data_IF_640018302639
#
_entry.id   IF_640018302639
#
_cell.length_a   1.000
_cell.length_b   1.000
_cell.length_c   1.000
_cell.angle_alpha   90.00
_cell.angle_beta   90.00
_cell.angle_gamma   90.00
#
_symmetry.space_group_name_H-M   'P 1'
#
loop_
_entity.id
_entity.type
_entity.pdbx_description
1 polymer ?
#
# COMPACT_ATOMS: atom_id res chain seq x y z
N UNK A 1 -2.85 -9.23 14.54
CA UNK A 1 -1.52 -9.37 15.77
C UNK A 1 -2.26 -9.12 17.46
N UNK A 2 -3.09 -7.76 17.02
CA UNK A 2 -3.68 -7.20 18.52
C UNK A 2 -4.91 -6.72 18.58
N UNK A 3 -5.60 -7.61 17.50
CA UNK A 3 -6.96 -7.27 17.26
C UNK A 3 -7.68 -5.79 17.56
N UNK A 4 -6.56 -4.77 16.82
CA UNK A 4 -7.07 -3.62 16.86
C UNK A 4 -7.79 -3.29 15.61
N UNK A 5 -8.47 -2.59 15.18
CA UNK A 5 -9.11 -2.17 14.08
C UNK A 5 -8.00 -1.69 13.10
N UNK A 6 -8.25 -1.82 11.96
CA UNK A 6 -7.48 -1.46 10.75
C UNK A 6 -7.79 -0.65 9.73
N UNK A 7 -8.22 0.97 9.43
CA UNK A 7 -8.83 1.45 8.44
C UNK A 7 -7.53 2.20 7.47
N UNK A 8 -8.07 2.03 6.20
CA UNK A 8 -7.91 2.72 4.84
C UNK A 8 -8.76 3.88 4.37
N UNK A 9 -8.23 5.25 4.51
CA UNK A 9 -9.00 6.15 4.36
C UNK A 9 -8.34 6.37 2.82
N UNK A 10 -9.11 6.55 1.58
CA UNK A 10 -8.76 6.76 0.67
C UNK A 10 -9.97 7.03 0.01
N UNK A 11 -9.77 8.28 -1.12
CA UNK A 11 -10.97 8.76 -2.18
C UNK A 11 -10.79 7.84 -3.53
N UNK A 12 -12.26 7.62 -3.76
CA UNK A 12 -12.62 6.60 -4.85
C UNK A 12 -11.88 6.52 -5.94
N UNK A 13 -11.15 8.02 -6.19
CA UNK A 13 -10.23 8.39 -7.46
C UNK A 13 -9.09 7.22 -7.27
N UNK A 14 -8.83 6.62 -5.75
CA UNK A 14 -7.57 6.07 -5.86
C UNK A 14 -7.86 4.48 -5.69
N UNK A 15 -9.06 3.76 -6.17
CA UNK A 15 -9.79 2.52 -6.34
C UNK A 15 -9.88 2.01 -7.46
N UNK A 16 -8.85 1.25 -8.39
CA UNK A 16 -9.10 0.96 -9.30
C UNK A 16 -10.17 -0.81 -9.41
N UNK A 17 -10.81 -0.50 -9.87
CA UNK A 17 -12.03 -1.31 -9.98
C UNK A 17 -11.56 -2.74 -11.02
N UNK A 18 -10.61 -2.62 -11.92
CA UNK A 18 -10.14 -3.22 -12.72
C UNK A 18 -8.76 -4.44 -12.75
N UNK A 19 -8.12 -3.78 -11.48
CA UNK A 19 -7.75 -4.65 -10.74
C UNK A 19 -8.35 -5.57 -9.96
N UNK A 20 -9.03 -6.86 -10.15
CA UNK A 20 -9.08 -7.64 -9.39
C UNK A 20 -8.25 -8.45 -8.36
N UNK A 21 -6.96 -8.16 -8.25
CA UNK A 21 -6.43 -8.58 -6.64
C UNK A 21 -5.11 -7.74 -6.20
N UNK A 22 -4.97 -7.92 -5.36
CA UNK A 22 -3.58 -7.03 -4.89
C UNK A 22 -2.47 -7.25 -5.37
N UNK A 23 -2.07 -8.87 -5.96
CA UNK A 23 -0.85 -9.47 -6.61
C UNK A 23 -0.84 -8.79 -7.95
N UNK A 24 -1.84 -8.17 -8.89
CA UNK A 24 -1.97 -7.79 -9.82
C UNK A 24 -1.15 -6.11 -10.10
N UNK A 25 -1.21 -5.81 -8.60
CA UNK A 25 -0.57 -4.30 -8.55
C UNK A 25 0.76 -4.06 -8.91
N UNK A 26 1.37 -3.43 -9.65
CA UNK A 26 2.25 -3.17 -9.93
C UNK A 26 3.85 -2.61 -8.87
N UNK A 27 4.28 -3.03 -8.12
CA UNK A 27 5.23 -2.30 -6.98
C UNK A 27 6.30 -1.74 -8.04
N UNK A 28 6.54 -0.44 -7.08
CA UNK A 28 7.78 0.48 -8.12
C UNK A 28 8.96 0.24 -7.54
N UNK A 29 9.97 -0.19 -8.38
CA UNK A 29 11.33 -0.40 -7.06
C UNK A 29 12.37 0.66 -7.56
N UNK A 30 12.70 1.39 -6.40
CA UNK A 30 13.29 2.98 -6.55
C UNK A 30 14.71 2.76 -6.16
N UNK A 31 15.48 4.07 -6.46
CA UNK A 31 16.91 4.17 -6.62
C UNK A 31 17.90 3.74 -5.51
N UNK A 32 18.59 2.96 -5.39
CA UNK A 32 19.24 2.17 -3.66
C UNK A 32 19.61 3.67 -3.09
N UNK A 33 19.86 4.80 -3.37
CA UNK A 33 20.43 5.94 -3.06
C UNK A 33 19.76 6.35 -2.01
N UNK A 34 18.58 5.93 -1.92
CA UNK A 34 17.43 6.42 -1.01
C UNK A 34 17.38 5.34 0.11
N UNK A 35 18.17 4.64 0.27
CA UNK A 35 18.36 3.56 1.46
C UNK A 35 19.61 3.90 2.12
N UNK A 36 20.58 4.26 0.98
CA UNK A 36 21.89 4.14 1.24
C UNK A 36 22.62 5.36 1.80
N UNK A 37 21.67 6.44 0.93
CA UNK A 37 22.61 7.85 1.52
C UNK A 37 21.00 8.48 1.97
N UNK A 38 21.13 9.03 3.63
CA UNK A 38 20.06 9.91 4.08
C UNK A 38 20.47 11.24 4.03
N UNK A 39 19.58 11.81 2.99
CA UNK A 39 19.75 13.11 2.64
C UNK A 39 21.11 13.54 2.16
N UNK A 40 21.48 13.03 1.10
CA UNK A 40 22.81 13.48 0.78
C UNK A 40 23.96 13.07 1.21
N UNK A 41 23.72 12.06 2.09
CA UNK A 41 25.18 11.86 2.89
C UNK A 41 25.09 9.69 3.07
N UNK A 42 25.83 9.42 2.38
CA UNK A 42 25.91 8.11 2.47
C UNK A 42 25.91 7.54 3.72
N UNK A 43 25.45 6.56 4.63
CA UNK A 43 24.52 6.28 5.83
C UNK A 43 24.81 4.52 5.66
N UNK A 44 25.19 3.59 4.48
CA UNK A 44 26.03 2.48 4.50
C UNK A 44 26.79 2.11 3.68
N UNK A 45 27.30 0.81 4.05
CA UNK A 45 28.77 0.56 3.64
C UNK A 45 28.74 0.60 2.18
N UNK A 46 30.12 0.80 1.36
CA UNK A 46 29.79 1.01 -0.13
C UNK A 46 29.60 -0.46 -0.65
N UNK A 47 29.12 -0.42 -1.75
CA UNK A 47 28.68 -1.19 -2.89
C UNK A 47 27.68 -2.20 -2.25
N UNK A 48 26.92 -1.74 -0.45
CA UNK A 48 25.96 -2.78 -0.55
C UNK A 48 25.12 -2.91 -1.11
N UNK A 49 24.91 -3.89 -0.85
CA UNK A 49 23.08 -4.71 -2.44
C UNK A 49 21.78 -4.07 -1.21
N UNK A 50 21.01 -4.01 -1.82
CA UNK A 50 19.39 -3.27 -1.42
C UNK A 50 18.45 -3.69 -2.17
N UNK A 51 17.01 -3.68 -1.87
CA UNK A 51 16.17 -4.16 -2.30
C UNK A 51 14.89 -2.50 -1.64
N UNK A 52 14.66 -1.91 -2.94
CA UNK A 52 13.93 -0.82 -2.37
C UNK A 52 12.28 -1.04 -3.07
N UNK A 53 11.08 -1.44 -2.49
CA UNK A 53 9.93 -1.30 -2.97
C UNK A 53 9.70 -0.11 -2.49
N UNK A 54 8.78 0.67 -2.98
CA UNK A 54 8.29 2.10 -2.81
C UNK A 54 6.76 1.53 -2.05
N UNK A 55 6.68 0.32 -2.16
CA UNK A 55 4.68 -0.14 -1.59
C UNK A 55 4.62 -1.33 -1.21
N UNK A 56 3.79 -1.53 -0.48
CA UNK A 56 3.19 -3.01 -0.31
C UNK A 56 2.02 -3.22 -0.82
N UNK A 57 1.46 -4.39 0.00
CA UNK A 57 0.27 -4.96 -0.55
C UNK A 57 -0.34 -5.37 1.15
N UNK A 58 -1.45 -4.68 1.30
CA UNK A 58 -2.27 -5.44 3.09
C UNK A 58 -3.60 -5.81 2.06
N UNK A 59 -3.54 -7.56 2.19
CA UNK A 59 -4.83 -7.89 2.26
C UNK A 59 -5.97 -7.24 2.91
N UNK A 60 -7.47 -7.62 1.99
CA UNK A 60 -7.98 -7.08 2.19
C UNK A 60 -9.12 -7.67 3.85
N UNK A 61 -8.22 -8.64 3.84
CA UNK A 61 -9.11 -9.48 5.36
C UNK A 61 -8.49 -8.93 6.63
N UNK A 62 -7.21 -8.50 6.55
CA UNK A 62 -6.61 -7.68 7.46
C UNK A 62 -7.17 -5.77 7.44
N UNK A 63 -7.69 -5.24 6.98
CA UNK A 63 -8.77 -4.24 6.89
C UNK A 63 -9.88 -4.09 7.02
N UNK A 64 -10.23 -2.96 8.68
CA UNK A 64 -11.67 -3.45 9.54
C UNK A 64 -12.99 -2.97 8.31
N UNK A 65 -12.03 -1.22 8.21
CA UNK A 65 -13.00 -0.79 6.56
C UNK A 65 -12.09 0.39 5.67
N UNK A 66 -13.32 0.63 4.62
CA UNK A 66 -12.32 1.24 3.38
C UNK A 66 -12.78 2.53 3.87
N UNK A 67 -12.65 3.86 4.01
CA UNK A 67 -13.53 5.15 4.63
C UNK A 67 -13.15 6.17 3.06
N UNK A 68 -14.41 6.22 2.56
CA UNK A 68 -14.39 7.20 0.54
C UNK A 68 -15.20 8.41 1.06
N UNK A 69 -15.23 9.28 0.62
CA UNK A 69 -16.22 10.90 0.20
C UNK A 69 -17.70 9.89 0.36
N UNK A 70 -17.80 8.72 -0.04
CA UNK A 70 -19.53 7.93 -0.56
C UNK A 70 -19.46 7.20 0.71
N UNK A 71 -18.84 6.79 1.87
CA UNK A 71 -19.53 6.45 3.09
C UNK A 71 -17.87 5.83 3.66
N UNK A 72 -18.89 4.23 4.25
CA UNK A 72 -17.87 3.33 4.60
C UNK A 72 -18.09 1.97 4.69
N UNK A 73 -16.87 1.16 4.22
CA UNK A 73 -17.49 -0.13 3.76
C UNK A 73 -16.20 -1.64 4.63
N UNK A 74 -17.19 -2.46 4.81
CA UNK A 74 -16.76 -3.23 6.08
C UNK A 74 -16.60 -4.64 5.48
N UNK A 75 -16.18 -5.18 4.47
CA UNK A 75 -15.10 -6.14 4.05
C UNK A 75 -15.80 -6.67 2.98
N UNK A 76 -16.96 -6.60 2.35
CA UNK A 76 -17.76 -7.00 1.02
C UNK A 76 -17.02 -6.20 -0.02
N UNK A 77 -15.90 -5.50 0.08
CA UNK A 77 -15.44 -4.71 -1.00
C UNK A 77 -16.15 -4.65 -2.43
N UNK A 78 -16.02 -6.07 -3.07
CA UNK A 78 -16.74 -6.37 -4.12
C UNK A 78 -18.25 -5.99 -4.57
N UNK A 79 -18.90 -6.03 -3.38
CA UNK A 79 -20.28 -5.52 -3.49
C UNK A 79 -20.88 -4.49 -3.00
N UNK A 80 -19.96 -3.67 -1.85
CA UNK A 80 -20.09 -2.21 -1.30
C UNK A 80 -19.69 -0.85 -2.35
N UNK A 81 -18.52 -1.42 -3.37
CA UNK A 81 -17.71 -0.52 -4.21
C UNK A 81 -18.56 0.15 -5.26
N UNK A 82 -18.56 1.52 -5.01
CA UNK A 82 -19.39 1.57 -5.92
C UNK A 82 -18.81 1.48 -7.54
N UNK A 83 -19.43 0.78 -8.54
CA UNK A 83 -18.93 1.13 -10.22
C UNK A 83 -19.17 2.83 -10.83
#
# INVERSE_FOLDING_TARGET
>A
AHNLPFYVAAPLSTIDLETETGADIPIEERAAEEITAGFGKSTAPEGVKVFNPAFDVTPHHLITAIITEKGIMHGNYSEELPR
#
